data_IF_008911892466
#
_entry.id   IF_008911892466
#
_cell.length_a   1.000
_cell.length_b   1.000
_cell.length_c   1.000
_cell.angle_alpha   90.00
_cell.angle_beta   90.00
_cell.angle_gamma   90.00
#
_symmetry.space_group_name_H-M   'P 1'
#
loop_
_entity.id
_entity.type
_entity.pdbx_description
1 polymer ?
#
# COMPACT_ATOMS: atom_id res chain seq x y z
N UNK A 1 -8.62 -16.91 -10.27
CA UNK A 1 -8.99 -15.68 -10.95
C UNK A 1 -8.96 -15.47 -12.75
N UNK A 2 -9.61 -14.64 -13.28
CA UNK A 2 -9.54 -14.51 -15.32
C UNK A 2 -8.08 -14.02 -15.20
N UNK A 3 -7.55 -13.40 -13.95
CA UNK A 3 -6.07 -12.88 -14.88
C UNK A 3 -5.20 -13.90 -14.67
N UNK A 4 -5.37 -15.33 -13.67
CA UNK A 4 -4.54 -16.48 -13.92
C UNK A 4 -4.88 -17.09 -14.34
N UNK A 5 -6.18 -17.63 -15.03
CA UNK A 5 -6.22 -18.08 -16.08
C UNK A 5 -5.74 -17.06 -17.08
N UNK A 6 -5.71 -16.25 -17.73
CA UNK A 6 -5.26 -15.80 -18.16
C UNK A 6 -3.20 -15.41 -18.50
N UNK A 7 -2.90 -15.99 -17.34
CA UNK A 7 -1.35 -16.11 -17.29
C UNK A 7 -0.60 -14.76 -17.28
N UNK A 8 -1.78 -13.80 -16.08
CA UNK A 8 -0.72 -12.21 -15.86
C UNK A 8 -0.88 -12.30 -14.30
N UNK A 9 0.69 -12.36 -14.33
CA UNK A 9 0.83 -12.24 -12.69
C UNK A 9 0.23 -11.33 -11.84
N UNK A 10 0.19 -11.76 -10.97
CA UNK A 10 -0.50 -10.62 -10.40
C UNK A 10 0.22 -10.24 -8.44
N UNK A 11 0.52 -9.38 -8.46
CA UNK A 11 0.67 -8.86 -7.08
C UNK A 11 -0.19 -7.88 -6.36
N UNK A 12 -0.16 -8.27 -4.96
CA UNK A 12 -1.12 -7.25 -4.09
C UNK A 12 -0.30 -6.72 -3.54
N UNK A 13 -0.64 -5.28 -3.55
CA UNK A 13 -0.07 -4.22 -2.54
C UNK A 13 -1.05 -3.18 -1.66
N UNK A 14 -0.63 -3.80 -0.47
CA UNK A 14 -1.67 -3.22 0.41
C UNK A 14 -1.20 -2.66 2.02
N UNK A 15 -2.15 -1.44 2.31
CA UNK A 15 -1.79 -1.19 3.92
C UNK A 15 -2.12 -1.81 4.91
N UNK A 16 -2.67 -3.59 4.58
CA UNK A 16 -3.01 -4.06 5.66
C UNK A 16 -1.51 -5.29 6.25
N UNK A 17 -2.05 -5.45 7.48
CA UNK A 17 -1.17 -6.43 8.50
C UNK A 17 -0.47 -7.00 7.69
N UNK A 18 0.77 -7.72 8.08
CA UNK A 18 1.62 -8.96 7.35
C UNK A 18 0.69 -10.11 7.66
N UNK A 19 0.46 -10.26 9.27
CA UNK A 19 -0.56 -11.49 9.13
C UNK A 19 -1.65 -11.63 8.55
N UNK A 20 -2.34 -10.67 8.03
CA UNK A 20 -3.43 -10.87 7.65
C UNK A 20 -3.24 -10.68 5.81
N UNK A 21 -2.23 -9.97 5.51
CA UNK A 21 -2.14 -10.50 4.19
C UNK A 21 -1.28 -11.95 3.52
N UNK A 22 -0.35 -12.50 4.79
CA UNK A 22 -0.17 -13.93 4.48
C UNK A 22 -1.21 -15.15 4.09
N UNK A 23 -2.22 -15.11 5.22
CA UNK A 23 -3.37 -15.60 4.56
C UNK A 23 -3.85 -15.23 3.26
N UNK A 24 -4.35 -14.30 2.89
CA UNK A 24 -4.87 -13.55 1.62
C UNK A 24 -3.99 -14.44 0.32
N UNK A 25 -2.73 -14.35 0.40
CA UNK A 25 -1.60 -14.53 -0.02
C UNK A 25 -1.38 -16.03 -0.52
N UNK A 26 -2.11 -16.65 0.47
CA UNK A 26 -2.14 -18.50 0.59
C UNK A 26 -3.09 -19.11 -0.27
N UNK A 27 -4.58 -17.97 -0.33
CA UNK A 27 -5.92 -18.39 -1.12
C UNK A 27 -5.89 -18.05 -2.37
N UNK A 28 -5.19 -16.91 -2.75
CA UNK A 28 -5.44 -16.68 -3.85
C UNK A 28 -4.27 -16.91 -4.96
N UNK A 29 -4.45 -16.65 -6.29
CA UNK A 29 -3.76 -17.31 -7.27
C UNK A 29 -2.93 -16.16 -7.61
N UNK A 30 -2.31 -15.42 -6.86
CA UNK A 30 -0.31 -14.19 -7.04
C UNK A 30 0.40 -14.59 -7.02
N UNK A 31 1.42 -14.32 -7.12
CA UNK A 31 2.76 -14.26 -7.08
C UNK A 31 3.07 -13.85 -5.54
N UNK A 32 2.83 -13.09 -4.66
CA UNK A 32 2.85 -12.67 -3.89
C UNK A 32 2.02 -11.20 -3.18
N UNK A 33 2.28 -10.40 -1.87
CA UNK A 33 1.62 -9.75 -1.63
C UNK A 33 2.74 -8.39 -0.92
N UNK A 34 2.66 -7.56 -1.24
CA UNK A 34 3.35 -6.31 -0.09
C UNK A 34 2.18 -5.92 0.83
N UNK A 35 2.78 -6.07 2.03
CA UNK A 35 2.18 -5.69 3.12
C UNK A 35 2.37 -4.30 3.58
N UNK A 36 2.03 -3.72 4.56
CA UNK A 36 2.15 -2.44 5.33
C UNK A 36 2.80 -1.29 4.75
N UNK A 37 2.32 -0.76 3.33
CA UNK A 37 2.07 0.51 2.68
C UNK A 37 3.90 -0.22 2.04
N UNK A 38 4.32 -1.09 1.58
CA UNK A 38 5.69 -1.55 1.40
C UNK A 38 6.74 -1.84 2.23
N UNK A 39 6.40 -2.26 3.61
CA UNK A 39 6.96 -3.14 4.99
C UNK A 39 7.42 -3.84 4.19
N UNK A 40 6.55 -4.93 4.11
CA UNK A 40 6.92 -6.37 4.07
C UNK A 40 6.30 -7.20 2.19
N UNK A 41 7.43 -8.03 2.06
CA UNK A 41 7.33 -9.04 0.84
C UNK A 41 6.92 -9.74 1.37
N UNK A 42 5.36 -11.04 0.89
CA UNK A 42 5.21 -11.97 1.30
C UNK A 42 4.69 -12.94 -0.31
N UNK A 43 6.14 -13.73 -0.69
CA UNK A 43 6.06 -14.80 -2.02
C UNK A 43 4.89 -15.62 -1.40
N UNK A 44 4.00 -15.57 -2.39
CA UNK A 44 2.59 -16.80 -2.27
C UNK A 44 3.27 -18.49 -2.28
N UNK A 45 4.27 -18.94 -2.55
CA UNK A 45 5.04 -20.27 -2.97
C UNK A 45 5.71 -20.12 -1.77
N UNK A 46 6.03 -19.56 -0.55
CA UNK A 46 6.85 -19.74 0.82
C UNK A 46 6.01 -19.26 1.78
N UNK A 47 5.11 -18.35 1.53
CA UNK A 47 4.65 -17.88 2.92
C UNK A 47 5.34 -17.00 3.77
N UNK A 48 6.46 -16.96 3.64
CA UNK A 48 7.34 -15.97 4.53
C UNK A 48 7.44 -14.74 4.39
N UNK A 49 7.40 -13.91 5.82
CA UNK A 49 7.45 -12.67 5.49
C UNK A 49 8.99 -12.12 5.54
N UNK A 50 9.62 -11.23 4.37
CA UNK A 50 10.72 -10.53 4.30
C UNK A 50 10.38 -9.19 4.21
N UNK A 51 11.07 -8.67 5.07
CA UNK A 51 11.31 -7.16 5.45
C UNK A 51 11.80 -6.50 3.91
N UNK A 52 11.17 -5.36 3.74
CA UNK A 52 11.36 -4.64 2.35
C UNK A 52 12.56 -3.57 2.97
N UNK A 53 12.27 -3.16 4.29
CA UNK A 53 13.10 -2.14 4.74
C UNK A 53 13.96 -2.50 5.81
N UNK A 54 15.00 -1.43 5.89
CA UNK A 54 16.30 -1.65 6.30
C UNK A 54 15.92 -1.87 8.46
N UNK A 55 15.55 -3.05 8.94
CA UNK A 55 15.07 -2.86 10.08
C UNK A 55 15.49 -4.18 10.96
N UNK A 56 16.85 -3.54 11.32
CA UNK A 56 17.45 -4.59 11.73
C UNK A 56 17.06 -5.47 13.17
N UNK A 57 16.00 -4.87 13.88
CA UNK A 57 15.31 -5.64 14.97
C UNK A 57 13.82 -5.16 14.68
N UNK A 58 13.32 -6.51 14.83
CA UNK A 58 11.73 -6.10 14.57
C UNK A 58 11.28 -5.14 16.13
N UNK A 59 11.64 -5.66 17.10
CA UNK A 59 11.21 -5.27 18.05
C UNK A 59 11.11 -4.08 19.06
N UNK A 60 12.62 -3.97 18.62
CA UNK A 60 12.91 -2.27 19.00
C UNK A 60 12.46 -1.23 17.96
N UNK A 61 11.92 -1.85 16.84
CA UNK A 61 11.24 -0.92 15.85
C UNK A 61 9.94 -0.60 16.18
N UNK A 62 9.16 -1.73 16.64
CA UNK A 62 7.70 -1.68 17.05
C UNK A 62 7.89 -0.91 18.77
N UNK A 63 8.66 -0.89 19.55
CA UNK A 63 8.66 -0.22 20.55
C UNK A 63 8.77 1.11 20.20
N UNK A 64 9.48 1.92 19.45
CA UNK A 64 9.88 3.18 18.57
C UNK A 64 8.29 3.56 18.17
N UNK A 65 7.83 2.90 17.13
CA UNK A 65 6.04 2.86 16.80
C UNK A 65 5.63 2.89 17.58
N UNK A 66 5.30 2.41 18.71
CA UNK A 66 4.35 2.63 20.09
C UNK A 66 5.04 3.82 20.62
N UNK A 67 6.17 4.18 20.78
CA UNK A 67 6.26 5.88 21.60
C UNK A 67 6.20 6.63 20.71
N UNK A 68 5.90 6.89 19.39
CA UNK A 68 5.50 7.70 18.47
C UNK A 68 3.91 8.22 18.57
N UNK A 69 3.39 6.53 18.45
CA UNK A 69 1.81 6.79 18.48
C UNK A 69 1.59 7.22 20.22
N UNK A 70 2.05 6.68 21.25
CA UNK A 70 1.69 7.51 22.78
C UNK A 70 2.31 9.21 22.59
N UNK A 71 2.73 10.16 21.58
CA UNK A 71 3.34 10.85 21.23
C UNK A 71 2.19 12.01 20.85
N UNK A 72 1.79 11.03 19.88
CA UNK A 72 0.31 11.37 18.96
C UNK A 72 -1.00 11.38 20.22
N UNK A 73 -1.13 10.72 20.57
CA UNK A 73 -2.13 10.72 21.92
C UNK A 73 -1.99 11.25 22.93
N UNK A 74 -0.98 12.10 23.20
CA UNK A 74 -0.98 13.37 23.84
C UNK A 74 -1.64 14.43 23.91
N UNK A 75 -1.64 14.85 22.12
CA UNK A 75 -2.43 15.92 21.51
C UNK A 75 -3.73 15.53 21.04
N UNK A 76 -4.10 14.37 20.83
CA UNK A 76 -5.25 13.26 20.40
C UNK A 76 -5.88 12.04 21.35
N UNK A 77 -6.29 12.92 22.78
CA UNK A 77 -6.39 11.56 23.49
C UNK A 77 -7.52 10.52 23.22
N UNK A 78 -8.37 10.82 22.35
CA UNK A 78 -9.47 9.44 21.86
C UNK A 78 -8.76 8.25 20.82
N UNK A 79 -7.63 9.01 19.96
CA UNK A 79 -6.71 7.77 19.41
C UNK A 79 -6.69 6.36 20.09
N UNK A 80 -7.28 5.47 18.90
CA UNK A 80 -6.87 3.74 19.50
C UNK A 80 -6.02 3.72 18.72
N UNK A 81 -4.89 2.95 19.20
CA UNK A 81 -4.68 1.77 17.94
C UNK A 81 -5.33 0.90 17.14
N UNK A 82 -5.18 0.26 15.92
CA UNK A 82 -6.19 -0.12 15.19
C UNK A 82 -5.73 -2.13 16.11
N UNK A 83 -6.72 -2.81 16.03
CA UNK A 83 -6.60 -3.74 16.66
C UNK A 83 -5.84 -4.92 16.61
N UNK A 84 -5.64 -5.12 14.56
CA UNK A 84 -4.19 -5.68 13.95
C UNK A 84 -3.36 -5.14 14.18
N UNK A 85 -2.87 -4.22 14.78
CA UNK A 85 -0.86 -4.05 15.31
C UNK A 85 -0.58 -5.04 16.07
N UNK A 86 -0.75 -5.99 16.57
CA UNK A 86 0.02 -7.29 16.83
C UNK A 86 0.18 -8.32 16.34
N UNK A 87 -0.09 -8.09 14.79
CA UNK A 87 -0.13 -8.88 13.54
C UNK A 87 0.52 -7.87 12.34
N UNK A 88 1.47 -6.95 12.70
CA UNK A 88 2.31 -5.80 12.06
C UNK A 88 3.72 -5.90 12.56
N UNK A 89 4.52 -5.79 11.29
CA UNK A 89 6.20 -5.72 11.41
C UNK A 89 6.68 -4.11 11.63
N UNK A 90 6.29 -3.36 10.39
CA UNK A 90 7.18 -2.34 10.33
C UNK A 90 6.05 -1.57 10.09
N UNK A 91 4.86 -0.96 10.20
CA UNK A 91 4.11 0.18 11.00
C UNK A 91 3.24 0.00 12.19
N UNK A 92 2.50 1.43 12.15
CA UNK A 92 1.95 1.79 13.27
C UNK A 92 0.73 1.90 12.92
N UNK A 93 -1.21 1.19 13.40
CA UNK A 93 -1.87 2.02 12.58
C UNK A 93 -2.68 2.36 13.74
N UNK A 94 -3.91 3.26 13.26
CA UNK A 94 -5.14 3.48 13.98
C UNK A 94 -5.96 3.99 13.12
N UNK A 95 -7.36 4.16 13.77
CA UNK A 95 -8.18 4.52 12.95
C UNK A 95 -8.63 5.91 12.47
N UNK A 96 -8.79 5.92 11.09
CA UNK A 96 -8.75 7.18 11.06
C UNK A 96 -10.18 7.65 11.45
N UNK A 97 -11.31 7.22 12.13
CA UNK A 97 -12.59 7.72 13.21
C UNK A 97 -12.90 9.14 12.34
N UNK A 98 -13.06 10.37 13.58
CA UNK A 98 -13.51 11.79 12.83
C UNK A 98 -12.02 12.49 12.78
N UNK A 99 -10.81 11.94 12.08
CA UNK A 99 -10.08 12.91 12.14
C UNK A 99 -10.16 13.91 10.79
N UNK A 100 -9.99 14.89 11.31
CA UNK A 100 -10.35 16.16 10.15
C UNK A 100 -9.24 16.22 9.25
N UNK A 101 -9.34 17.00 8.03
CA UNK A 101 -8.10 16.95 7.14
C UNK A 101 -6.63 17.90 7.86
N UNK A 102 -7.16 19.09 9.04
CA UNK A 102 -6.13 19.31 9.50
C UNK A 102 -5.66 18.68 10.68
N UNK A 103 -6.10 17.74 11.16
CA UNK A 103 -5.47 16.89 12.09
C UNK A 103 -4.75 15.77 11.54
N UNK A 104 -5.12 15.63 10.11
CA UNK A 104 -3.99 14.66 9.52
C UNK A 104 -3.05 15.67 8.91
N UNK A 105 -3.27 16.45 8.93
CA UNK A 105 -1.93 17.35 9.17
C UNK A 105 -0.77 18.43 10.23
N UNK A 106 -1.56 17.77 11.08
CA UNK A 106 -0.69 17.85 12.20
C UNK A 106 0.21 17.27 12.53
N UNK A 107 -1.34 15.73 12.42
CA UNK A 107 -0.52 13.95 12.80
C UNK A 107 1.04 14.09 12.10
N UNK A 108 0.79 14.58 10.49
CA UNK A 108 1.89 13.92 9.76
C UNK A 108 3.05 15.36 10.20
N UNK A 109 3.06 16.44 10.54
CA UNK A 109 3.97 17.29 10.74
C UNK A 109 4.62 16.53 12.47
N UNK A 110 3.88 16.17 13.12
CA UNK A 110 4.67 15.55 14.35
C UNK A 110 5.05 14.03 14.14
N UNK A 111 4.46 13.31 13.00
CA UNK A 111 5.45 11.81 12.56
C UNK A 111 6.45 12.44 12.10
N UNK A 112 6.80 13.41 11.00
CA UNK A 112 7.94 13.77 10.14
C UNK A 112 9.26 14.86 11.17
N UNK A 113 8.59 15.39 12.22
CA UNK A 113 9.33 16.24 13.27
C UNK A 113 10.14 14.53 14.34
N UNK A 114 9.90 13.57 14.26
CA UNK A 114 9.88 12.88 15.06
C UNK A 114 10.79 11.78 14.07
N UNK A 115 10.62 11.94 12.84
CA UNK A 115 11.80 11.12 11.67
C UNK A 115 11.05 10.32 10.92
N UNK A 116 9.81 10.20 11.10
CA UNK A 116 8.99 9.12 10.84
C UNK A 116 7.79 9.76 9.26
N UNK A 117 7.79 9.10 8.65
CA UNK A 117 6.39 9.22 7.62
C UNK A 117 5.37 8.66 8.11
N UNK A 118 3.98 9.40 7.22
CA UNK A 118 2.49 9.07 7.90
C UNK A 118 2.11 9.04 6.43
N UNK A 119 1.15 7.86 6.85
CA UNK A 119 0.26 7.78 5.28
C UNK A 119 -1.65 7.78 5.06
N UNK A 120 -2.20 7.52 5.32
CA UNK A 120 -3.64 7.57 5.31
C UNK A 120 -4.08 6.71 4.20
N UNK A 121 -5.26 5.89 4.16
CA UNK A 121 -6.15 5.33 3.72
C UNK A 121 -7.49 5.75 3.59
N UNK A 122 -9.03 5.71 3.22
CA UNK A 122 -9.62 5.60 3.96
C UNK A 122 -10.61 5.33 4.83
N UNK A 123 -9.39 4.03 5.55
CA UNK A 123 -9.92 3.30 6.99
C UNK A 123 -9.06 3.61 7.92
N UNK A 124 -7.65 3.41 7.67
CA UNK A 124 -6.62 4.05 8.15
C UNK A 124 -5.19 4.90 8.56
N UNK A 125 -4.78 5.20 9.23
CA UNK A 125 -3.61 5.88 8.94
C UNK A 125 -2.51 5.15 9.58
N UNK A 126 -1.16 5.53 9.27
CA UNK A 126 -0.27 4.44 9.57
C UNK A 126 1.13 5.39 9.61
N UNK A 127 1.96 5.50 10.73
CA UNK A 127 3.35 6.07 11.22
C UNK A 127 4.12 4.75 10.85
N UNK A 128 5.12 5.17 9.74
CA UNK A 128 6.03 4.41 9.35
C UNK A 128 7.15 4.93 8.83
N UNK A 129 8.10 4.12 8.57
CA UNK A 129 9.75 4.21 8.24
C UNK A 129 9.51 5.44 6.72
N UNK A 130 10.16 6.59 6.47
CA UNK A 130 9.84 7.85 6.29
C UNK A 130 10.15 7.49 4.66
N UNK A 131 11.37 5.94 4.17
CA UNK A 131 11.39 5.77 2.58
C UNK A 131 10.09 4.45 2.68
N UNK A 132 9.45 3.98 3.26
CA UNK A 132 8.49 3.42 3.30
C UNK A 132 7.06 3.46 2.66
N UNK A 133 7.30 2.65 1.04
CA UNK A 133 6.18 3.24 0.24
C UNK A 133 6.02 2.10 -0.44
N UNK A 134 4.82 2.27 -1.09
CA UNK A 134 4.08 0.88 -2.47
C UNK A 134 4.43 0.99 -3.49
N UNK A 135 4.81 1.61 -3.77
CA UNK A 135 5.63 2.14 -5.26
C UNK A 135 7.17 1.63 -5.30
N UNK A 136 8.20 2.32 -4.51
CA UNK A 136 9.62 1.63 -3.92
C UNK A 136 9.85 0.47 -3.92
N UNK A 137 8.35 -0.04 -3.24
CA UNK A 137 8.54 -1.82 -2.55
C UNK A 137 8.35 -2.69 -3.99
N UNK A 138 7.13 -2.25 -4.70
CA UNK A 138 6.72 -2.86 -5.67
C UNK A 138 7.53 -2.89 -7.23
N UNK A 139 8.48 -2.07 -7.17
CA UNK A 139 9.58 -1.88 -8.10
C UNK A 139 10.66 -2.71 -7.36
N UNK A 140 10.74 -3.04 -6.48
CA UNK A 140 12.34 -3.55 -5.95
C UNK A 140 11.42 -5.36 -5.95
N UNK A 141 10.01 -5.40 -5.84
CA UNK A 141 9.77 -6.91 -6.06
C UNK A 141 9.91 -6.98 -7.14
N UNK A 142 9.31 -6.24 -8.01
CA UNK A 142 9.07 -6.72 -9.85
C UNK A 142 10.37 -6.88 -10.19
N UNK A 143 11.44 -6.32 -9.87
CA UNK A 143 12.49 -6.19 -10.30
C UNK A 143 12.97 -7.41 -10.32
N UNK A 144 13.24 -7.71 -8.96
CA UNK A 144 13.59 -9.32 -8.34
C UNK A 144 13.00 -10.36 -9.19
N UNK A 145 11.47 -10.54 -9.09
CA UNK A 145 10.90 -11.64 -9.23
C UNK A 145 10.25 -11.69 -10.81
N UNK A 146 10.76 -10.34 -11.44
CA UNK A 146 10.56 -10.07 -13.03
C UNK A 146 11.27 -9.92 -13.73
N UNK A 147 12.42 -9.81 -14.05
CA UNK A 147 13.92 -9.45 -14.24
C UNK A 147 13.38 -8.92 -15.80
N UNK A 148 12.99 -9.93 -16.58
CA UNK A 148 12.50 -9.72 -17.92
C UNK A 148 11.42 -8.56 -18.62
N UNK A 149 10.33 -8.63 -17.60
CA UNK A 149 9.50 -7.36 -17.62
C UNK A 149 10.02 -6.18 -17.54
N UNK A 150 9.52 -5.16 -18.37
CA UNK A 150 9.71 -3.48 -18.13
C UNK A 150 8.90 -2.94 -17.75
N UNK A 151 8.96 -1.43 -17.26
CA UNK A 151 8.11 -0.67 -16.49
C UNK A 151 6.47 -0.47 -17.53
N UNK A 152 6.79 -0.55 -18.58
CA UNK A 152 5.99 -0.51 -19.79
C UNK A 152 4.57 -1.28 -19.57
N UNK A 153 5.66 -2.70 -19.19
CA UNK A 153 4.50 -3.69 -19.28
C UNK A 153 3.63 -4.08 -17.63
N UNK A 154 3.97 -3.25 -16.40
CA UNK A 154 3.29 -3.55 -15.47
C UNK A 154 2.41 -2.57 -15.48
N UNK A 155 1.13 -2.74 -14.82
CA UNK A 155 -0.19 -2.25 -14.72
C UNK A 155 -0.15 -1.83 -13.15
N UNK A 156 0.03 -0.80 -12.98
CA UNK A 156 -0.58 -0.42 -10.87
C UNK A 156 -1.72 -0.03 -11.31
N UNK A 157 -2.64 -0.13 -10.22
CA UNK A 157 -3.77 0.20 -9.94
C UNK A 157 -4.19 0.46 -8.41
N UNK A 158 -4.80 1.98 -7.99
CA UNK A 158 -4.98 2.45 -6.97
C UNK A 158 -6.04 3.40 -6.65
N UNK A 159 -6.35 3.44 -5.36
CA UNK A 159 -7.54 4.12 -4.92
C UNK A 159 -7.44 5.56 -4.45
N UNK A 160 -6.54 5.55 -3.52
CA UNK A 160 -6.22 6.48 -1.97
C UNK A 160 -4.87 6.60 -1.85
N UNK A 161 -4.68 8.25 -0.98
CA UNK A 161 -3.46 8.68 -1.21
C UNK A 161 -2.35 7.58 -1.00
N UNK A 162 -2.54 6.51 0.21
CA UNK A 162 -1.50 5.59 0.16
C UNK A 162 -0.73 4.89 -1.09
N UNK A 163 -1.70 5.40 -2.25
CA UNK A 163 -1.50 4.26 -3.12
C UNK A 163 -0.35 5.44 -4.30
N UNK A 164 -0.30 7.04 -4.08
CA UNK A 164 0.18 8.05 -4.47
C UNK A 164 1.94 7.29 -5.58
N UNK A 165 2.85 6.59 -4.31
CA UNK A 165 3.76 5.84 -5.46
C UNK A 165 3.60 5.18 -6.47
N UNK A 166 2.27 4.22 -6.39
CA UNK A 166 2.34 3.10 -7.64
C UNK A 166 1.69 4.01 -8.96
N UNK A 167 1.13 5.54 -8.50
CA UNK A 167 0.82 6.51 -9.78
C UNK A 167 2.11 7.55 -10.28
N UNK A 168 3.44 7.28 -9.83
CA UNK A 168 4.49 8.03 -10.18
C UNK A 168 4.84 7.68 -11.60
N UNK A 169 4.72 8.25 -12.67
CA UNK A 169 5.06 7.91 -13.98
C UNK A 169 6.26 7.50 -14.77
N UNK A 170 6.94 8.20 -13.99
CA UNK A 170 8.49 7.54 -14.19
C UNK A 170 8.86 6.38 -13.76
N UNK A 171 8.00 5.70 -12.70
CA UNK A 171 8.39 3.86 -12.14
C UNK A 171 7.15 3.52 -13.10
N UNK A 172 5.81 3.88 -12.93
CA UNK A 172 4.96 3.18 -13.58
C UNK A 172 4.08 3.76 -14.85
N UNK A 173 4.82 4.02 -15.96
CA UNK A 173 4.21 4.40 -16.99
C UNK A 173 2.68 4.22 -17.82
N UNK A 174 2.22 3.10 -16.72
CA UNK A 174 1.01 2.39 -17.17
C UNK A 174 0.13 2.58 -15.50
N UNK A 175 -0.39 3.50 -15.18
CA UNK A 175 -1.11 3.96 -13.58
C UNK A 175 -2.67 3.76 -13.79
N UNK A 176 -3.45 3.16 -12.61
CA UNK A 176 -4.85 3.18 -12.81
C UNK A 176 -5.20 3.80 -12.04
N UNK A 177 -6.22 4.70 -12.02
CA UNK A 177 -6.91 5.40 -10.45
C UNK A 177 -8.40 4.23 -10.57
N UNK A 178 -9.09 4.02 -9.99
CA UNK A 178 -10.26 3.40 -9.62
C UNK A 178 -11.10 4.91 -9.51
N UNK A 179 -12.45 4.95 -9.88
CA UNK A 179 -13.08 6.00 -9.95
C UNK A 179 -13.10 6.99 -8.82
N UNK A 180 -12.89 6.23 -7.70
CA UNK A 180 -13.22 6.66 -6.09
C UNK A 180 -11.33 7.63 -5.54
N UNK A 181 -10.68 7.14 -6.57
CA UNK A 181 -9.47 8.03 -6.58
C UNK A 181 -9.51 10.25 -6.63
N UNK A 182 -10.60 9.78 -7.53
CA UNK A 182 -10.89 11.74 -7.76
C UNK A 182 -11.19 12.45 -6.20
N UNK A 183 -11.84 11.64 -5.57
CA UNK A 183 -12.15 12.33 -4.08
C UNK A 183 -10.11 13.10 -3.38
N UNK A 184 -9.13 12.63 -4.63
CA UNK A 184 -8.03 12.82 -3.85
C UNK A 184 -7.25 13.80 -4.91
N UNK A 185 -7.64 13.79 -6.10
CA UNK A 185 -6.49 14.06 -6.71
C UNK A 185 -5.91 15.32 -6.73
N UNK A 186 -6.65 16.53 -5.89
CA UNK A 186 -6.04 17.93 -5.58
C UNK A 186 -5.23 17.48 -4.60
N UNK A 187 -4.82 16.68 -3.57
CA UNK A 187 -3.82 16.24 -2.91
C UNK A 187 -2.76 15.17 -3.34
N UNK A 188 -3.04 14.51 -4.43
CA UNK A 188 -1.91 14.09 -4.86
C UNK A 188 -0.88 14.41 -5.56
N UNK A 189 0.27 14.08 -5.62
CA UNK A 189 1.51 14.47 -6.36
C UNK A 189 1.53 14.37 -7.84
N UNK A 190 1.77 12.74 -7.71
CA UNK A 190 1.46 11.56 -8.76
C UNK A 190 0.16 11.48 -9.25
N UNK A 191 -0.79 11.86 -10.31
CA UNK A 191 -2.12 11.08 -10.41
C UNK A 191 -1.79 10.11 -11.10
N UNK A 192 -2.86 8.98 -10.93
CA UNK A 192 -3.19 7.91 -12.42
C UNK A 192 -2.81 8.60 -14.18
N UNK A 193 -2.15 7.49 -14.58
CA UNK A 193 -2.47 7.93 -16.44
C UNK A 193 -4.13 7.69 -16.68
N UNK A 194 -4.63 6.95 -16.15
CA UNK A 194 -6.05 6.43 -16.40
C UNK A 194 -6.74 6.37 -15.29
N UNK A 195 -8.24 6.29 -15.72
CA UNK A 195 -8.79 6.51 -14.44
C UNK A 195 -10.25 5.77 -14.91
N UNK A 196 -10.78 4.82 -14.14
CA UNK A 196 -11.57 4.03 -14.44
C UNK A 196 -13.22 5.02 -14.32
N UNK A 197 -14.44 4.27 -15.06
CA UNK A 197 -15.23 4.88 -14.55
C UNK A 197 -16.48 4.12 -13.62
N UNK A 198 -16.17 2.95 -13.54
CA UNK A 198 -16.78 2.25 -11.83
C UNK A 198 -15.33 2.78 -10.55
N UNK A 199 -16.36 3.29 -9.51
CA UNK A 199 -15.46 2.80 -8.09
C UNK A 199 -15.35 1.43 -7.59
N UNK A 200 -14.13 1.24 -6.72
CA UNK A 200 -14.16 -0.21 -6.20
C UNK A 200 -13.70 -1.34 -7.07
N UNK A 201 -14.66 -1.84 -6.80
CA UNK A 201 -14.65 -3.23 -7.30
C UNK A 201 -15.13 -3.29 -8.70
N UNK A 202 -15.77 -2.35 -9.17
CA UNK A 202 -16.47 -2.47 -10.83
C UNK A 202 -15.40 -1.62 -11.17
N UNK A 203 -14.60 -0.39 -10.91
CA UNK A 203 -13.54 -0.10 -11.49
C UNK A 203 -12.67 -1.25 -12.03
N UNK A 204 -12.19 -1.80 -11.14
CA UNK A 204 -11.19 -3.05 -10.99
C UNK A 204 -11.81 -4.21 -12.10
N UNK A 205 -13.17 -4.30 -12.03
CA UNK A 205 -13.25 -5.17 -13.10
C UNK A 205 -13.18 -4.74 -13.97
N UNK A 206 -13.67 -3.30 -14.79
CA UNK A 206 -13.01 -2.50 -15.89
C UNK A 206 -11.63 -2.73 -16.17
N UNK A 207 -10.86 -2.84 -15.16
CA UNK A 207 -9.54 -2.59 -15.83
C UNK A 207 -9.21 -4.10 -16.21
N UNK A 208 -9.84 -5.23 -15.19
CA UNK A 208 -9.63 -6.96 -15.81
C UNK A 208 -9.96 -6.92 -16.73
N UNK A 209 -11.28 -6.34 -17.42
CA UNK A 209 -11.70 -6.68 -18.40
C UNK A 209 -11.01 -5.87 -19.79
N UNK A 210 -10.30 -4.51 -19.73
CA UNK A 210 -9.57 -4.18 -20.47
C UNK A 210 -8.22 -4.93 -20.79
N UNK A 211 -7.57 -5.38 -19.87
CA UNK A 211 -6.57 -6.78 -19.74
C UNK A 211 -6.59 -7.57 -20.39
N UNK A 212 -7.89 -8.26 -20.28
CA UNK A 212 -8.38 -9.45 -21.05
C UNK A 212 -8.18 -9.31 -22.71
N UNK A 213 -9.10 -8.51 -23.07
CA UNK A 213 -9.50 -7.64 -24.48
C UNK A 213 -7.52 -7.52 -24.99
N UNK A 214 -6.99 -6.88 -24.56
CA UNK A 214 -5.62 -6.33 -24.62
C UNK A 214 -4.67 -7.43 -24.92
N UNK A 215 -4.83 -8.92 -23.91
CA UNK A 215 -4.17 -10.04 -24.14
C UNK A 215 -4.62 -11.24 -25.43
N UNK A 216 -6.15 -10.84 -25.59
CA UNK A 216 -6.59 -11.56 -26.75
C UNK A 216 -6.13 -11.37 -28.29
N UNK A 217 -5.33 -10.15 -28.43
CA UNK A 217 -4.87 -9.10 -29.54
C UNK A 217 -3.53 -10.26 -29.63
#
# INVERSE_FOLDING_TARGET
>A
TQLAAAEIPTVIVTGRSAGWVQGIAAYLPVVGAIAENGGVWIPADTGEPVTLMDIPEIAPHRDRLAHIFAQLQATFPDLQPSADNQFRLTDWTFDIGQLTPADLTRINQTCQAAGWGFTYSTVQCHIRLAAQDKGIALQRVWQQQFPKITANQVVTVGDSPNDEGLFETERFPVSVGVANVQYYCDRLRHQPQFITAGAEVEGFQELVQALLRAKSV
#
